data_IF_021533054445
#
_entry.id   IF_021533054445
#
_cell.length_a   1.000
_cell.length_b   1.000
_cell.length_c   1.000
_cell.angle_alpha   90.00
_cell.angle_beta   90.00
_cell.angle_gamma   90.00
#
_symmetry.space_group_name_H-M   'P 1'
#
loop_
_entity.id
_entity.type
_entity.pdbx_description
1 polymer ?
#
# COMPACT_ATOMS: atom_id res chain seq x y z
N UNK A 1 -18.74 -63.41 -44.42
CA UNK A 1 -19.64 -64.06 -44.03
C UNK A 1 -19.78 -63.83 -42.97
N UNK A 2 -20.91 -63.19 -42.16
CA UNK A 2 -22.06 -63.28 -42.15
C UNK A 2 -22.77 -63.78 -40.40
N UNK A 3 -23.25 -63.35 -39.82
CA UNK A 3 -24.45 -62.33 -39.60
C UNK A 3 -24.85 -62.61 -38.49
N UNK A 4 -25.67 -61.37 -37.97
CA UNK A 4 -26.30 -60.99 -36.58
C UNK A 4 -27.82 -61.66 -36.17
N UNK A 5 -28.11 -61.60 -35.38
CA UNK A 5 -29.20 -60.57 -34.89
C UNK A 5 -29.26 -60.54 -33.64
N UNK A 6 -29.21 -58.71 -32.41
CA UNK A 6 -30.55 -57.92 -32.61
C UNK A 6 -31.60 -58.52 -31.74
N UNK A 7 -32.36 -58.54 -30.75
CA UNK A 7 -32.70 -57.06 -30.02
C UNK A 7 -33.07 -57.31 -29.05
N UNK A 8 -33.53 -56.86 -27.92
CA UNK A 8 -35.02 -55.11 -27.63
C UNK A 8 -34.74 -54.82 -26.11
N UNK A 9 -34.77 -52.99 -26.74
CA UNK A 9 -35.33 -52.31 -25.27
C UNK A 9 -36.58 -52.68 -24.80
N UNK A 10 -36.15 -51.61 -23.98
CA UNK A 10 -37.59 -51.09 -22.71
C UNK A 10 -37.05 -50.22 -21.97
N UNK A 11 -37.99 -48.96 -22.80
CA UNK A 11 -38.37 -47.73 -22.00
C UNK A 11 -39.36 -47.48 -20.57
N UNK A 12 -39.34 -47.00 -19.69
CA UNK A 12 -40.25 -46.50 -18.94
C UNK A 12 -39.50 -45.73 -17.92
N UNK A 13 -39.55 -44.23 -16.82
CA UNK A 13 -40.30 -43.43 -16.91
C UNK A 13 -39.74 -42.22 -16.22
N UNK A 14 -40.21 -41.04 -16.55
CA UNK A 14 -39.27 -39.79 -15.84
C UNK A 14 -39.34 -39.46 -14.42
N UNK A 15 -37.90 -38.92 -13.90
CA UNK A 15 -38.15 -38.30 -12.87
C UNK A 15 -38.91 -37.41 -12.49
N UNK A 16 -39.73 -37.12 -11.48
CA UNK A 16 -40.30 -35.58 -11.04
C UNK A 16 -39.47 -34.36 -10.82
N UNK A 17 -40.17 -33.45 -11.63
CA UNK A 17 -39.84 -32.30 -11.69
C UNK A 17 -39.48 -31.30 -10.44
N UNK A 18 -38.58 -31.27 -9.62
CA UNK A 18 -38.93 -30.47 -8.45
C UNK A 18 -39.17 -29.08 -8.61
N UNK A 19 -39.96 -28.61 -8.00
CA UNK A 19 -40.70 -27.68 -7.73
C UNK A 19 -40.14 -26.07 -7.39
N UNK A 20 -40.06 -25.04 -8.68
CA UNK A 20 -39.50 -23.83 -8.02
C UNK A 20 -40.34 -23.43 -6.51
N UNK A 21 -39.74 -23.11 -5.67
CA UNK A 21 -39.67 -22.78 -4.20
C UNK A 21 -38.62 -21.18 -4.17
N UNK A 22 -39.49 -20.24 -3.75
CA UNK A 22 -39.12 -19.05 -3.75
C UNK A 22 -37.77 -18.56 -2.36
N UNK A 23 -37.03 -18.08 -3.13
CA UNK A 23 -35.94 -17.25 -2.30
C UNK A 23 -36.23 -17.10 -0.59
N UNK A 24 -35.36 -17.44 0.57
CA UNK A 24 -35.42 -17.18 1.48
C UNK A 24 -33.98 -17.32 2.27
N UNK A 25 -33.64 -16.43 2.37
CA UNK A 25 -32.41 -16.14 3.19
C UNK A 25 -32.33 -17.11 3.76
N UNK A 26 -30.91 -17.47 4.26
CA UNK A 26 -30.78 -19.20 5.50
C UNK A 26 -29.99 -18.42 6.88
N UNK A 27 -30.63 -19.20 7.69
CA UNK A 27 -30.84 -18.14 8.64
C UNK A 27 -29.01 -18.64 9.32
N UNK A 28 -28.56 -17.56 10.56
CA UNK A 28 -27.02 -18.43 10.96
C UNK A 28 -26.95 -19.07 11.85
N UNK A 29 -25.95 -20.14 12.08
CA UNK A 29 -26.01 -21.32 12.69
C UNK A 29 -25.61 -21.07 14.23
N UNK A 30 -26.11 -21.85 15.22
CA UNK A 30 -26.03 -21.39 16.89
C UNK A 30 -24.79 -21.38 17.29
N UNK A 31 -24.28 -20.49 18.34
CA UNK A 31 -23.19 -20.41 19.01
C UNK A 31 -23.50 -21.17 19.94
N UNK A 32 -22.28 -21.30 20.82
CA UNK A 32 -22.06 -21.72 22.29
C UNK A 32 -21.72 -23.45 22.80
N UNK A 33 -20.28 -23.91 22.78
CA UNK A 33 -20.00 -23.09 24.66
C UNK A 33 -18.29 -23.56 24.57
N UNK A 34 -17.80 -23.03 26.05
CA UNK A 34 -16.47 -22.80 25.70
C UNK A 34 -15.26 -23.71 26.34
N UNK A 35 -13.98 -23.60 26.38
CA UNK A 35 -12.82 -23.83 27.61
C UNK A 35 -11.66 -23.77 26.71
N UNK A 36 -10.61 -23.05 27.43
CA UNK A 36 -10.24 -21.86 28.55
C UNK A 36 -9.41 -21.18 28.92
N UNK A 37 -9.04 -20.18 29.53
CA UNK A 37 -8.43 -19.01 29.64
C UNK A 37 -7.65 -18.13 29.02
N UNK A 38 -8.15 -16.58 29.77
CA UNK A 38 -9.04 -15.69 29.50
C UNK A 38 -7.77 -14.60 28.86
N UNK A 39 -8.12 -13.61 27.65
CA UNK A 39 -6.94 -12.55 27.49
C UNK A 39 -7.87 -10.95 27.44
N UNK A 40 -7.39 -9.70 28.04
CA UNK A 40 -7.25 -8.98 28.45
C UNK A 40 -8.71 -8.51 27.53
N UNK A 41 -9.28 -7.77 28.06
CA UNK A 41 -10.80 -7.52 27.89
C UNK A 41 -10.17 -5.99 26.93
N UNK A 42 -10.69 -5.74 25.96
CA UNK A 42 -10.88 -4.40 25.06
C UNK A 42 -11.94 -4.22 23.30
N UNK A 43 -12.55 -5.04 23.17
CA UNK A 43 -13.24 -4.62 21.74
C UNK A 43 -14.52 -5.05 22.15
N UNK A 44 -16.01 -4.20 22.63
CA UNK A 44 -17.24 -4.27 22.55
C UNK A 44 -17.74 -3.01 21.74
N UNK A 45 -18.12 -3.74 20.52
CA UNK A 45 -19.10 -2.50 19.79
C UNK A 45 -20.27 -2.77 20.88
N UNK A 46 -21.00 -1.36 20.53
CA UNK A 46 -22.47 -1.07 20.97
C UNK A 46 -23.47 -1.46 20.28
N UNK A 47 -24.35 -2.24 20.46
CA UNK A 47 -25.16 -2.21 19.28
C UNK A 47 -25.84 -0.94 18.66
N UNK A 48 -25.80 -1.25 17.17
CA UNK A 48 -26.64 -0.47 16.59
C UNK A 48 -27.96 -0.24 16.40
N UNK A 49 -28.77 1.20 16.64
CA UNK A 49 -30.28 1.20 16.40
C UNK A 49 -30.70 1.05 15.25
N UNK A 50 -31.86 -0.11 15.10
CA UNK A 50 -32.22 -0.05 13.88
C UNK A 50 -33.02 1.10 13.33
N UNK A 51 -32.64 1.35 12.21
CA UNK A 51 -32.88 2.53 11.35
C UNK A 51 -34.71 1.86 11.15
N UNK A 52 -35.46 2.89 11.60
CA UNK A 52 -37.19 2.17 11.08
C UNK A 52 -37.44 3.44 9.64
N UNK A 53 -37.88 2.49 8.65
CA UNK A 53 -38.49 3.27 7.35
C UNK A 53 -39.22 4.02 7.27
N UNK A 54 -39.85 5.03 8.37
CA UNK A 54 -40.63 6.03 8.22
C UNK A 54 -40.79 6.82 6.15
N UNK A 55 -41.82 7.13 5.58
CA UNK A 55 -42.66 7.57 4.80
C UNK A 55 -42.32 9.47 4.66
N UNK A 56 -41.01 10.01 4.39
CA UNK A 56 -41.22 11.13 4.69
C UNK A 56 -42.24 12.38 3.76
N UNK A 57 -43.11 13.15 3.97
CA UNK A 57 -44.32 13.82 3.44
C UNK A 57 -44.12 14.45 2.05
N UNK A 58 -44.71 14.42 1.30
CA UNK A 58 -44.38 14.83 0.11
C UNK A 58 -44.37 16.51 -0.14
N UNK A 59 -43.46 17.25 -0.25
CA UNK A 59 -43.78 18.44 -0.12
C UNK A 59 -43.82 18.76 -1.63
N UNK A 60 -44.90 20.09 -1.79
CA UNK A 60 -45.40 20.36 -3.18
C UNK A 60 -44.09 21.31 -4.06
N UNK A 61 -44.00 20.90 -5.08
CA UNK A 61 -43.42 21.77 -6.10
C UNK A 61 -43.93 23.10 -6.22
N UNK A 62 -43.42 24.54 -5.46
CA UNK A 62 -43.86 25.47 -5.18
C UNK A 62 -42.56 26.63 -4.92
N UNK A 63 -41.99 26.79 -6.05
CA UNK A 63 -40.82 27.81 -5.46
C UNK A 63 -39.82 27.63 -6.43
N UNK A 64 -39.62 26.93 -7.82
CA UNK A 64 -38.55 27.49 -8.91
C UNK A 64 -38.73 28.76 -9.03
N UNK A 65 -38.33 29.91 -8.45
CA UNK A 65 -38.22 31.29 -9.57
C UNK A 65 -37.28 32.35 -8.58
N UNK A 66 -36.62 31.97 -7.97
CA UNK A 66 -35.08 33.10 -7.44
C UNK A 66 -34.07 33.31 -7.08
N UNK A 67 -33.27 32.76 -8.17
CA UNK A 67 -31.76 32.76 -7.77
C UNK A 67 -31.31 33.83 -9.11
N UNK A 68 -30.70 34.98 -9.46
CA UNK A 68 -30.01 35.72 -10.76
C UNK A 68 -28.84 35.39 -11.34
N UNK A 69 -29.21 34.19 -11.93
CA UNK A 69 -27.86 33.67 -12.60
C UNK A 69 -28.49 34.32 -14.01
N UNK A 70 -27.05 34.91 -13.87
CA UNK A 70 -26.34 35.50 -15.90
C UNK A 70 -27.45 34.97 -16.90
N UNK A 71 -28.33 35.90 -17.05
CA UNK A 71 -29.09 35.55 -18.96
C UNK A 71 -27.86 35.78 -19.84
N UNK A 72 -26.98 35.08 -19.90
CA UNK A 72 -26.47 35.66 -21.26
C UNK A 72 -27.57 35.45 -23.00
N UNK A 73 -27.86 36.42 -23.37
CA UNK A 73 -28.30 36.66 -24.38
C UNK A 73 -27.15 36.40 -25.56
N UNK A 74 -26.98 35.41 -25.92
CA UNK A 74 -26.77 34.96 -27.31
C UNK A 74 -27.57 33.76 -27.19
N UNK A 75 -27.61 33.45 -28.63
CA UNK A 75 -28.05 32.09 -29.38
C UNK A 75 -27.14 30.67 -28.24
N UNK A 76 -28.48 29.97 -28.02
CA UNK A 76 -28.07 29.00 -27.48
C UNK A 76 -26.95 28.21 -28.30
N UNK A 77 -25.56 27.30 -27.71
CA UNK A 77 -24.92 26.37 -28.83
C UNK A 77 -26.09 25.18 -29.22
N UNK A 78 -26.34 25.22 -30.67
CA UNK A 78 -27.05 23.99 -30.76
C UNK A 78 -26.78 22.42 -30.09
N UNK A 79 -26.87 22.12 -29.27
CA UNK A 79 -27.17 20.29 -28.68
C UNK A 79 -27.16 19.86 -30.24
N UNK A 80 -26.10 19.27 -30.40
CA UNK A 80 -25.57 18.26 -31.24
C UNK A 80 -25.53 17.08 -30.34
N UNK A 81 -26.95 16.14 -30.73
CA UNK A 81 -27.27 14.90 -30.23
C UNK A 81 -26.27 14.37 -29.27
N UNK A 82 -25.03 14.50 -29.05
CA UNK A 82 -23.77 13.79 -28.32
C UNK A 82 -23.97 13.77 -26.84
N UNK A 83 -24.76 12.81 -26.00
CA UNK A 83 -24.67 13.77 -24.51
C UNK A 83 -22.87 13.73 -24.06
N UNK A 84 -22.91 14.74 -23.07
CA UNK A 84 -21.94 14.92 -22.70
C UNK A 84 -21.04 13.87 -21.54
N UNK A 85 -21.61 12.27 -21.39
CA UNK A 85 -21.24 11.51 -21.16
C UNK A 85 -20.34 10.61 -22.48
N UNK A 86 -21.13 11.02 -23.38
CA UNK A 86 -20.35 10.50 -24.77
C UNK A 86 -19.12 10.53 -25.23
N UNK A 87 -19.00 11.72 -24.96
CA UNK A 87 -17.74 12.39 -25.33
C UNK A 87 -17.07 12.63 -24.30
N UNK A 88 -17.04 12.65 -22.78
CA UNK A 88 -16.18 11.77 -21.71
C UNK A 88 -15.96 10.89 -22.04
N UNK A 89 -16.61 9.97 -21.99
CA UNK A 89 -16.31 7.93 -23.04
C UNK A 89 -15.24 7.96 -23.67
N UNK A 90 -15.42 8.82 -24.87
CA UNK A 90 -14.37 8.91 -26.27
C UNK A 90 -13.07 9.40 -25.34
N UNK A 91 -13.02 10.60 -24.54
CA UNK A 91 -11.96 11.32 -24.28
C UNK A 91 -11.32 10.00 -23.04
N UNK A 92 -11.86 9.49 -22.64
CA UNK A 92 -11.26 8.22 -21.18
C UNK A 92 -10.81 7.18 -22.19
N UNK A 93 -11.15 6.66 -23.27
CA UNK A 93 -10.48 5.82 -24.15
C UNK A 93 -8.90 6.13 -24.74
N UNK A 94 -8.46 5.56 -24.76
CA UNK A 94 -6.64 5.08 -24.77
C UNK A 94 -7.35 5.57 -26.24
N UNK A 95 -5.95 6.45 -27.16
CA UNK A 95 -6.16 6.93 -28.40
C UNK A 95 -6.15 6.17 -29.39
N UNK A 96 -4.63 4.73 -29.33
CA UNK A 96 -5.41 3.36 -30.23
C UNK A 96 -6.53 2.68 -30.01
N UNK A 97 -7.09 2.84 -28.95
CA UNK A 97 -7.96 2.04 -28.32
C UNK A 97 -9.74 2.25 -29.03
N UNK A 98 -9.73 3.74 -29.38
CA UNK A 98 -10.88 4.51 -29.49
C UNK A 98 -11.72 3.89 -30.87
N UNK A 99 -12.89 3.57 -30.89
CA UNK A 99 -14.07 3.36 -32.22
C UNK A 99 -14.20 4.35 -32.91
N UNK A 100 -14.51 4.18 -33.84
CA UNK A 100 -14.82 5.07 -35.10
C UNK A 100 -15.70 6.25 -34.65
N UNK A 101 -16.69 5.85 -33.95
CA UNK A 101 -17.49 6.73 -33.06
C UNK A 101 -17.38 7.77 -32.15
N UNK A 102 -16.40 7.22 -31.48
CA UNK A 102 -15.57 7.93 -30.43
C UNK A 102 -14.68 9.39 -31.10
N UNK A 103 -13.63 8.67 -32.30
CA UNK A 103 -13.08 9.76 -33.02
C UNK A 103 -14.27 10.69 -34.06
N UNK A 104 -15.00 10.48 -34.25
CA UNK A 104 -15.97 11.15 -35.24
C UNK A 104 -16.64 12.23 -34.06
N UNK A 105 -17.10 11.77 -32.48
CA UNK A 105 -17.24 12.53 -31.53
C UNK A 105 -16.32 14.06 -31.23
N UNK A 106 -14.88 13.38 -30.53
CA UNK A 106 -14.11 14.24 -30.79
C UNK A 106 -13.70 15.03 -32.07
N UNK A 107 -13.87 14.72 -32.96
CA UNK A 107 -13.29 15.13 -34.42
C UNK A 107 -14.97 16.48 -34.47
N UNK A 108 -15.99 16.56 -33.69
CA UNK A 108 -16.53 17.36 -33.75
C UNK A 108 -16.08 18.83 -32.82
N UNK A 109 -14.79 18.53 -32.03
CA UNK A 109 -14.36 19.74 -31.14
C UNK A 109 -12.37 19.71 -31.93
N UNK A 110 -12.28 20.60 -33.16
CA UNK A 110 -11.50 20.81 -34.04
C UNK A 110 -10.32 21.29 -32.64
N UNK A 111 -10.15 22.14 -32.15
CA UNK A 111 -9.28 22.44 -30.94
C UNK A 111 -8.84 21.28 -29.95
N UNK A 112 -10.02 20.48 -28.94
CA UNK A 112 -9.59 19.27 -28.63
C UNK A 112 -9.21 17.82 -29.50
N UNK A 113 -9.62 17.92 -30.19
CA UNK A 113 -9.26 17.07 -31.71
C UNK A 113 -7.63 16.92 -31.65
N UNK A 114 -7.33 18.44 -31.96
CA UNK A 114 -5.51 18.38 -32.30
C UNK A 114 -4.81 18.40 -31.19
N UNK A 115 -5.38 18.47 -29.56
CA UNK A 115 -4.65 17.90 -28.40
C UNK A 115 -3.85 17.06 -28.44
N UNK A 116 -2.93 17.13 -28.20
CA UNK A 116 -1.58 15.88 -28.35
C UNK A 116 -1.82 14.59 -27.62
N UNK A 117 -2.94 14.90 -26.65
CA UNK A 117 -3.51 13.90 -25.93
C UNK A 117 -4.78 12.96 -26.37
N UNK A 118 -5.31 13.90 -26.98
CA UNK A 118 -6.68 13.77 -28.04
C UNK A 118 -5.86 12.85 -29.33
N UNK A 119 -4.95 13.59 -29.88
CA UNK A 119 -4.37 13.01 -30.97
C UNK A 119 -3.27 11.79 -31.06
N UNK A 120 -3.39 11.51 -29.76
CA UNK A 120 -2.82 10.64 -30.06
C UNK A 120 -0.80 10.67 -30.00
N UNK A 121 -0.50 12.19 -29.78
CA UNK A 121 0.73 12.48 -30.80
C UNK A 121 1.34 13.08 -29.07
N UNK A 122 0.96 12.60 -28.27
CA UNK A 122 1.52 12.94 -27.11
C UNK A 122 2.27 11.73 -26.52
N UNK A 123 3.76 11.87 -26.18
CA UNK A 123 4.27 10.33 -25.54
C UNK A 123 3.79 9.82 -24.58
N UNK A 124 3.40 8.99 -24.52
CA UNK A 124 2.91 7.76 -23.68
C UNK A 124 3.38 8.08 -22.30
N UNK A 125 2.98 8.17 -21.32
CA UNK A 125 3.08 8.76 -19.82
C UNK A 125 4.62 7.63 -19.36
N UNK A 126 5.75 8.33 -19.40
CA UNK A 126 6.97 7.34 -19.34
C UNK A 126 7.29 7.88 -17.20
N UNK A 127 7.14 6.69 -16.74
CA UNK A 127 7.31 7.51 -15.32
C UNK A 127 8.55 7.46 -15.29
N UNK A 128 9.11 9.43 -14.49
CA UNK A 128 10.58 9.18 -13.95
C UNK A 128 11.02 8.11 -13.42
N UNK A 129 12.26 7.82 -13.77
CA UNK A 129 13.01 6.73 -13.49
C UNK A 129 14.11 7.39 -12.82
N UNK A 130 14.62 8.13 -11.64
CA UNK A 130 15.29 8.24 -11.17
C UNK A 130 16.68 7.69 -11.47
N UNK A 131 18.50 8.05 -11.80
CA UNK A 131 19.64 7.10 -11.40
C UNK A 131 19.18 6.02 -9.86
N UNK A 132 19.28 5.13 -9.55
CA UNK A 132 18.75 4.98 -8.27
C UNK A 132 20.25 4.58 -7.74
N UNK A 133 20.39 5.57 -6.31
CA UNK A 133 21.97 6.01 -5.49
C UNK A 133 22.48 4.75 -5.30
N UNK A 134 23.92 4.25 -5.27
CA UNK A 134 24.49 3.24 -4.59
C UNK A 134 23.79 2.80 -3.58
N UNK A 135 23.80 1.59 -3.33
CA UNK A 135 23.67 0.28 -2.20
C UNK A 135 24.15 0.77 -0.77
N UNK A 136 24.26 1.21 0.42
CA UNK A 136 25.15 1.45 1.51
C UNK A 136 25.30 -0.36 1.81
N UNK A 137 24.21 -1.02 1.85
CA UNK A 137 24.43 -2.52 2.43
C UNK A 137 23.87 -3.45 1.33
N UNK A 138 24.24 -3.03 0.08
CA UNK A 138 23.72 -3.55 -1.16
C UNK A 138 25.30 -5.47 -1.09
N UNK A 139 24.60 -6.24 -2.16
CA UNK A 139 24.78 -7.72 -1.94
C UNK A 139 24.81 -8.38 -1.24
N UNK A 140 23.96 -8.68 -0.29
CA UNK A 140 23.20 -9.22 0.72
C UNK A 140 22.10 -10.09 -0.53
N UNK A 141 22.51 -11.18 -0.16
CA UNK A 141 21.79 -12.24 -0.52
C UNK A 141 20.16 -13.23 -0.11
N UNK A 142 19.29 -13.11 -0.57
CA UNK A 142 17.61 -13.62 -0.03
C UNK A 142 18.89 -15.11 1.05
N UNK A 143 18.50 -15.19 2.22
CA UNK A 143 18.56 -16.39 2.70
C UNK A 143 17.43 -17.20 3.08
N UNK A 144 16.96 -18.47 2.50
CA UNK A 144 15.50 -18.86 2.93
C UNK A 144 15.74 -19.84 4.32
N UNK A 145 15.80 -19.53 5.32
CA UNK A 145 15.52 -20.71 6.48
C UNK A 145 14.13 -20.90 6.94
N UNK A 146 14.20 -22.41 7.01
CA UNK A 146 12.77 -23.53 6.80
C UNK A 146 13.43 -24.74 7.30
N UNK A 147 12.46 -25.29 7.75
CA UNK A 147 12.66 -26.78 8.44
C UNK A 147 11.66 -27.49 6.90
N UNK A 148 11.16 -27.12 6.57
CA UNK A 148 10.35 -28.14 5.42
C UNK A 148 11.50 -27.53 3.88
N UNK A 149 10.88 -28.80 3.66
CA UNK A 149 11.72 -28.94 1.81
C UNK A 149 10.40 -28.86 0.87
N UNK A 150 10.41 -28.32 -0.33
CA UNK A 150 9.44 -27.84 -1.12
C UNK A 150 8.84 -29.78 -1.71
N UNK A 151 7.48 -29.74 -1.82
CA UNK A 151 7.01 -31.22 -1.78
C UNK A 151 5.91 -31.45 -2.56
N UNK A 152 5.03 -32.46 -3.08
CA UNK A 152 4.14 -32.20 -3.79
C UNK A 152 4.64 -31.69 -5.38
N UNK A 153 3.51 -30.73 -5.91
CA UNK A 153 3.98 -30.48 -7.04
C UNK A 153 4.54 -28.68 -6.89
N UNK A 154 5.40 -28.58 -5.72
CA UNK A 154 5.27 -27.33 -5.50
C UNK A 154 7.21 -27.24 -6.06
N UNK A 155 8.00 -28.75 -6.29
CA UNK A 155 9.43 -28.54 -6.98
C UNK A 155 8.66 -27.86 -8.42
N UNK A 156 7.83 -28.86 -8.58
CA UNK A 156 7.81 -28.28 -10.24
C UNK A 156 7.55 -27.25 -10.58
N UNK A 157 6.44 -26.19 -9.86
CA UNK A 157 5.67 -25.08 -9.76
C UNK A 157 7.10 -23.78 -9.54
N UNK A 158 8.05 -24.23 -9.17
CA UNK A 158 8.89 -23.38 -8.49
C UNK A 158 9.95 -23.50 -9.80
N UNK A 159 10.39 -24.18 -10.39
CA UNK A 159 11.34 -24.43 -11.23
C UNK A 159 10.69 -23.82 -12.98
N UNK A 160 9.26 -24.40 -13.05
CA UNK A 160 8.46 -23.41 -14.01
C UNK A 160 8.33 -22.13 -13.75
N UNK A 161 8.10 -21.57 -12.83
CA UNK A 161 8.02 -20.22 -12.70
C UNK A 161 9.08 -19.26 -12.47
N UNK A 162 10.61 -19.41 -11.94
CA UNK A 162 11.66 -19.33 -12.45
C UNK A 162 12.13 -19.05 -13.31
N UNK A 163 11.96 -20.05 -14.38
CA UNK A 163 12.62 -20.35 -15.41
C UNK A 163 11.64 -19.05 -16.47
N UNK A 164 10.56 -18.79 -16.63
CA UNK A 164 9.25 -17.99 -16.95
C UNK A 164 9.99 -16.24 -16.59
N UNK A 165 10.69 -16.32 -15.29
CA UNK A 165 10.96 -15.33 -14.73
C UNK A 165 12.45 -15.02 -15.55
N UNK A 166 13.28 -16.12 -15.61
CA UNK A 166 14.70 -15.81 -16.40
C UNK A 166 14.27 -15.69 -17.48
N UNK A 167 13.69 -16.01 -18.62
CA UNK A 167 13.22 -15.69 -19.83
C UNK A 167 12.32 -14.57 -19.87
N UNK A 168 12.27 -13.44 -18.69
CA UNK A 168 11.62 -12.05 -18.78
C UNK A 168 10.16 -11.95 -18.60
N UNK A 169 8.83 -13.45 -18.69
CA UNK A 169 8.18 -13.41 -19.10
C UNK A 169 7.12 -12.40 -17.54
N UNK A 170 6.57 -11.49 -18.12
CA UNK A 170 6.06 -10.23 -16.93
C UNK A 170 4.77 -10.70 -16.48
N UNK A 171 4.09 -11.53 -17.01
CA UNK A 171 2.84 -11.91 -16.12
C UNK A 171 2.54 -13.51 -16.18
N UNK A 172 2.50 -13.88 -14.98
CA UNK A 172 2.65 -15.49 -14.58
C UNK A 172 1.73 -15.77 -13.31
N UNK A 173 0.80 -16.85 -13.79
CA UNK A 173 -0.21 -17.24 -12.73
C UNK A 173 0.12 -18.50 -12.00
N UNK A 174 0.40 -18.64 -10.27
CA UNK A 174 0.45 -19.86 -9.69
C UNK A 174 -0.96 -19.89 -9.71
N UNK A 175 -1.94 -21.35 -9.76
CA UNK A 175 -2.82 -21.75 -9.65
C UNK A 175 -2.90 -22.82 -8.37
N UNK A 176 -2.62 -22.15 -7.08
CA UNK A 176 -2.50 -23.18 -6.21
C UNK A 176 -3.64 -23.51 -5.30
N UNK A 177 -4.23 -24.53 -4.82
CA UNK A 177 -5.20 -24.96 -3.95
C UNK A 177 -5.04 -24.28 -3.09
N UNK A 178 -5.98 -24.15 -1.79
CA UNK A 178 -6.07 -23.66 -0.16
C UNK A 178 -5.35 -24.53 0.42
N UNK A 179 -4.24 -24.25 1.47
CA UNK A 179 -3.49 -24.94 2.50
C UNK A 179 -2.37 -26.03 0.87
N UNK A 180 -2.13 -25.38 0.12
CA UNK A 180 -0.62 -26.06 -0.61
C UNK A 180 0.44 -25.44 -0.44
N UNK A 181 0.87 -24.72 0.37
CA UNK A 181 1.70 -23.59 0.70
C UNK A 181 2.23 -22.56 -0.12
N UNK A 182 1.31 -21.69 -0.83
CA UNK A 182 1.58 -21.04 -1.64
C UNK A 182 2.73 -20.21 -1.56
N UNK A 183 2.71 -19.75 -0.01
CA UNK A 183 3.75 -18.72 0.44
C UNK A 183 5.34 -19.14 0.54
N UNK A 184 5.10 -20.48 1.00
CA UNK A 184 6.70 -20.80 0.64
C UNK A 184 7.14 -21.49 -0.54
N UNK A 185 5.81 -21.67 -1.39
CA UNK A 185 6.41 -21.61 -2.96
C UNK A 185 7.06 -20.27 -3.46
N UNK A 186 6.21 -19.37 -2.75
CA UNK A 186 6.65 -17.84 -3.34
C UNK A 186 8.44 -17.41 -2.70
N UNK A 187 8.39 -18.09 -1.51
CA UNK A 187 9.14 -17.82 -0.58
C UNK A 187 10.85 -18.42 -1.46
N UNK A 188 10.35 -19.49 -1.43
CA UNK A 188 11.77 -20.30 -3.04
C UNK A 188 11.71 -19.63 -3.78
N UNK A 189 10.55 -18.92 -4.51
CA UNK A 189 11.06 -17.98 -5.93
C UNK A 189 11.63 -16.90 -5.57
N UNK A 190 11.70 -16.19 -4.82
CA UNK A 190 12.39 -15.38 -4.35
C UNK A 190 13.40 -15.27 -3.99
N UNK A 191 14.04 -16.36 -2.68
CA UNK A 191 15.36 -16.65 -2.58
C UNK A 191 15.81 -17.56 -4.08
N UNK A 192 15.30 -18.13 -4.58
CA UNK A 192 15.81 -18.27 -6.50
C UNK A 192 16.54 -17.47 -7.12
N UNK A 193 15.76 -16.89 -6.90
CA UNK A 193 15.82 -15.27 -8.44
C UNK A 193 16.48 -14.02 -7.79
N UNK A 194 16.69 -13.89 -6.13
CA UNK A 194 17.18 -13.08 -5.68
C UNK A 194 17.08 -11.42 -6.42
N UNK A 195 15.76 -11.56 -6.14
CA UNK A 195 15.28 -10.20 -6.87
C UNK A 195 13.97 -9.40 -5.45
N UNK A 196 14.27 -8.00 -5.67
CA UNK A 196 13.57 -7.57 -4.57
C UNK A 196 11.85 -7.88 -4.82
N UNK A 197 10.93 -8.08 -3.64
CA UNK A 197 9.80 -8.52 -3.93
C UNK A 197 8.44 -7.44 -3.50
N UNK A 198 7.69 -6.83 -3.82
CA UNK A 198 6.78 -6.66 -3.45
C UNK A 198 5.27 -7.27 -3.18
N UNK A 199 4.38 -7.49 -2.42
CA UNK A 199 3.71 -8.51 -2.33
C UNK A 199 2.24 -7.97 -1.84
N UNK A 200 1.41 -7.90 -3.00
CA UNK A 200 -0.06 -6.90 -2.62
C UNK A 200 -0.85 -8.06 -1.97
N UNK A 201 -1.45 -7.50 -0.56
CA UNK A 201 -2.37 -8.15 0.14
C UNK A 201 -4.05 -7.32 -0.53
N UNK A 202 -4.93 -7.55 -0.32
CA UNK A 202 -6.06 -7.30 -0.15
C UNK A 202 -6.22 -6.27 1.24
N UNK A 203 -6.20 -6.96 2.41
CA UNK A 203 -6.61 -6.21 3.08
C UNK A 203 -5.56 -6.69 4.30
N UNK A 204 -5.46 -5.73 5.42
CA UNK A 204 -4.50 -5.40 6.20
C UNK A 204 -4.12 -6.71 7.35
N UNK A 205 -5.69 -7.66 7.59
CA UNK A 205 -5.53 -8.88 8.47
C UNK A 205 -4.46 -9.68 7.42
N UNK A 206 -4.81 -9.72 6.34
CA UNK A 206 -3.75 -11.02 5.04
C UNK A 206 -2.63 -10.17 5.08
N UNK A 207 -2.56 -9.03 4.98
CA UNK A 207 -0.89 -8.16 4.84
C UNK A 207 -0.18 -9.10 6.12
N UNK A 208 -0.45 -8.89 7.46
CA UNK A 208 0.12 -8.77 8.50
C UNK A 208 0.48 -10.28 8.82
N UNK A 209 -0.42 -11.47 8.51
CA UNK A 209 0.12 -12.91 8.29
C UNK A 209 0.98 -13.47 7.24
N UNK A 210 1.10 -12.50 5.93
CA UNK A 210 1.73 -12.75 5.06
C UNK A 210 3.14 -12.15 5.71
N UNK A 211 3.01 -10.95 6.33
CA UNK A 211 4.25 -10.44 7.13
C UNK A 211 5.30 -11.12 7.51
N UNK A 212 4.23 -11.89 8.62
CA UNK A 212 5.04 -12.65 9.86
C UNK A 212 5.51 -13.81 8.78
N UNK A 213 5.08 -14.22 7.80
CA UNK A 213 5.09 -15.89 7.31
C UNK A 213 7.00 -15.37 6.80
N UNK A 214 6.71 -14.41 6.06
CA UNK A 214 7.89 -14.14 5.63
C UNK A 214 9.22 -13.52 6.21
N UNK A 215 8.92 -13.55 7.43
CA UNK A 215 9.66 -12.56 8.17
C UNK A 215 10.55 -13.81 9.04
N UNK A 216 9.49 -14.79 9.19
CA UNK A 216 9.86 -16.46 9.84
C UNK A 216 11.13 -17.42 8.49
N UNK A 217 10.42 -17.18 7.27
CA UNK A 217 10.95 -17.62 6.25
C UNK A 217 12.89 -16.66 5.83
N UNK A 218 12.51 -15.45 5.81
CA UNK A 218 13.55 -14.56 5.70
C UNK A 218 14.08 -13.96 7.34
N UNK A 219 15.11 -14.50 7.96
CA UNK A 219 14.88 -13.75 9.49
C UNK A 219 16.30 -12.87 9.36
N UNK A 220 17.18 -13.10 8.36
CA UNK A 220 18.25 -12.43 8.13
C UNK A 220 18.53 -11.29 6.96
N UNK A 221 17.16 -11.01 6.26
CA UNK A 221 16.93 -10.52 5.47
C UNK A 221 16.10 -9.40 5.68
N UNK A 222 16.03 -7.98 4.82
CA UNK A 222 14.60 -7.09 5.34
C UNK A 222 13.29 -7.31 4.55
N UNK A 223 13.00 -7.75 5.43
CA UNK A 223 10.91 -8.35 5.70
C UNK A 223 10.49 -6.71 6.40
N UNK A 224 9.55 -5.84 5.35
CA UNK A 224 9.00 -4.78 5.74
C UNK A 224 7.82 -4.61 5.07
N UNK A 225 6.75 -4.29 6.19
CA UNK A 225 5.44 -3.86 6.69
C UNK A 225 5.06 -1.93 6.09
N UNK A 226 4.21 -2.24 4.24
CA UNK A 226 4.04 -0.80 4.15
C UNK A 226 2.50 -0.97 3.84
N UNK A 227 1.70 -0.41 4.92
CA UNK A 227 -0.08 -0.31 4.74
C UNK A 227 -0.52 0.92 5.23
N UNK A 228 -1.62 1.00 5.34
CA UNK A 228 -1.86 2.73 5.98
C UNK A 228 -1.45 2.91 7.16
N UNK A 229 -1.30 3.68 7.75
CA UNK A 229 -0.50 4.02 8.79
C UNK A 229 -1.75 4.99 9.71
N UNK A 230 -3.08 4.81 9.18
CA UNK A 230 -4.75 5.53 9.82
C UNK A 230 -5.19 4.30 10.60
N UNK A 231 -5.05 4.08 11.82
CA UNK A 231 -6.05 3.32 12.13
C UNK A 231 -7.97 3.35 12.29
N UNK A 232 -7.90 4.83 11.82
CA UNK A 232 -9.18 5.87 11.75
C UNK A 232 -9.18 6.88 10.59
N UNK A 233 -10.10 6.85 9.53
CA UNK A 233 -9.89 7.56 8.45
C UNK A 233 -10.93 8.04 8.38
N UNK A 234 -11.75 9.11 8.26
CA UNK A 234 -12.47 10.25 7.39
C UNK A 234 -12.34 11.20 6.49
N UNK A 235 -12.18 10.50 5.24
CA UNK A 235 -11.73 11.52 3.94
C UNK A 235 -12.86 13.00 4.35
N UNK A 236 -12.20 13.90 3.65
CA UNK A 236 -13.10 15.56 3.88
C UNK A 236 -14.14 15.17 2.54
N UNK A 237 -15.21 15.62 2.41
CA UNK A 237 -16.25 14.95 1.94
C UNK A 237 -17.91 16.00 1.83
N UNK A 238 -17.89 16.67 0.71
CA UNK A 238 -19.20 17.64 0.74
C UNK A 238 -20.31 16.53 -0.25
N UNK A 239 -21.50 16.19 0.79
CA UNK A 239 -22.79 15.77 0.38
C UNK A 239 -23.68 16.33 -0.01
N UNK A 240 -23.41 16.79 -1.34
CA UNK A 240 -25.04 17.74 -1.88
C UNK A 240 -26.21 17.52 -1.87
N UNK A 241 -26.83 16.20 -1.17
CA UNK A 241 -27.91 16.22 -1.60
C UNK A 241 -29.01 16.53 -0.23
N UNK A 242 -27.81 16.48 1.24
CA UNK A 242 -28.12 16.62 2.42
C UNK A 242 -27.62 18.24 2.73
N UNK A 243 -26.57 19.12 1.75
CA UNK A 243 -25.45 20.18 2.12
C UNK A 243 -24.94 19.54 3.15
N UNK A 244 -24.15 18.83 3.38
CA UNK A 244 -23.30 18.43 4.16
C UNK A 244 -22.03 18.78 3.94
N UNK A 245 -20.99 19.32 4.86
CA UNK A 245 -19.72 18.94 4.39
C UNK A 245 -19.20 18.56 5.90
N UNK A 246 -18.39 17.64 5.20
CA UNK A 246 -18.02 16.19 6.23
C UNK A 246 -16.33 16.82 6.53
N UNK A 247 -16.12 17.45 7.81
CA UNK A 247 -14.53 17.32 7.76
C UNK A 247 -13.84 15.91 7.97
N UNK A 248 -12.26 16.56 7.38
CA UNK A 248 -11.40 15.41 7.46
C UNK A 248 -10.86 15.15 8.98
N UNK A 249 -11.31 14.05 9.58
CA UNK A 249 -10.41 12.76 10.45
C UNK A 249 -9.86 12.02 10.41
N UNK A 250 -8.47 11.96 11.07
CA UNK A 250 -8.02 10.97 11.19
C UNK A 250 -7.11 10.22 12.43
N UNK A 251 -6.63 9.40 12.61
CA UNK A 251 -6.12 8.88 13.92
C UNK A 251 -4.68 8.28 13.34
N UNK A 252 -3.82 8.68 13.32
CA UNK A 252 -2.44 7.54 12.95
C UNK A 252 -1.45 6.20 14.17
N UNK A 253 -1.42 5.62 13.62
CA UNK A 253 -0.66 4.54 14.37
C UNK A 253 0.50 4.66 14.07
N UNK A 254 1.03 5.16 14.87
CA UNK A 254 2.72 5.46 15.12
C UNK A 254 3.41 4.30 14.89
N UNK A 255 3.25 2.93 15.14
CA UNK A 255 4.20 1.61 14.75
C UNK A 255 3.85 1.70 13.42
N UNK A 256 2.81 1.46 12.56
CA UNK A 256 2.71 1.14 10.92
C UNK A 256 3.54 2.39 10.27
N UNK A 257 3.41 3.57 11.04
CA UNK A 257 4.20 4.75 10.25
C UNK A 257 5.89 4.52 10.30
N UNK A 258 6.41 4.11 11.68
CA UNK A 258 7.55 3.34 11.60
C UNK A 258 7.64 2.56 10.54
N UNK A 259 7.23 1.52 10.68
CA UNK A 259 6.91 0.34 9.62
C UNK A 259 7.15 0.53 7.82
N UNK A 260 6.65 1.71 8.13
CA UNK A 260 6.60 2.45 6.54
C UNK A 260 8.24 3.41 5.84
N UNK A 261 8.00 3.98 7.03
CA UNK A 261 9.73 4.58 7.23
C UNK A 261 11.39 3.51 7.38
N UNK A 262 10.80 2.56 7.64
CA UNK A 262 11.72 0.66 7.45
C UNK A 262 12.22 0.54 6.15
N UNK A 263 10.59 -0.04 5.40
CA UNK A 263 10.74 -0.29 4.20
C UNK A 263 11.16 0.74 2.93
N UNK A 264 10.68 2.08 3.38
CA UNK A 264 11.21 2.89 2.13
C UNK A 264 13.32 2.89 2.28
N UNK A 265 13.31 3.32 3.54
CA UNK A 265 14.74 3.21 3.99
C UNK A 265 15.68 1.84 3.93
N UNK A 266 14.65 0.12 4.04
CA UNK A 266 15.45 -0.74 3.17
C UNK A 266 15.40 -0.99 1.81
N UNK A 267 14.61 -0.46 1.19
CA UNK A 267 14.89 -0.18 -0.25
C UNK A 267 15.46 0.41 -1.07
N UNK A 268 16.03 1.56 -0.46
CA UNK A 268 17.74 2.19 -0.93
C UNK A 268 18.29 1.94 0.00
N UNK A 269 18.54 1.04 0.88
CA UNK A 269 20.29 0.63 1.59
C UNK A 269 20.37 -0.87 0.97
N UNK A 270 19.55 -1.90 0.22
CA UNK A 270 19.18 -3.29 0.38
C UNK A 270 18.58 -3.76 -0.62
N UNK A 271 19.52 -4.96 -0.80
CA UNK A 271 18.76 -5.76 -2.22
C UNK A 271 18.22 -6.52 -1.75
N UNK A 272 18.07 -7.06 -0.55
CA UNK A 272 17.64 -8.51 -0.50
C UNK A 272 16.04 -7.80 0.97
N UNK A 273 15.08 -7.06 -0.07
CA UNK A 273 14.18 -6.55 0.40
C UNK A 273 12.52 -7.01 0.09
N UNK A 274 11.82 -7.66 0.85
CA UNK A 274 10.38 -8.08 0.94
C UNK A 274 9.48 -7.22 1.25
N UNK A 275 8.63 -6.13 0.81
CA UNK A 275 7.67 -5.51 1.05
C UNK A 275 6.49 -6.40 1.10
N UNK A 276 5.80 -6.47 2.00
CA UNK A 276 4.63 -7.04 1.99
C UNK A 276 3.50 -5.55 2.30
N UNK A 277 2.43 -5.29 1.28
CA UNK A 277 1.98 -3.93 1.14
C UNK A 277 0.24 -4.02 0.77
N UNK A 278 -0.29 -3.43 1.53
CA UNK A 278 -1.43 -3.17 0.65
C UNK A 278 -1.76 -1.58 -0.54
N UNK A 279 -2.74 -1.70 -0.86
CA UNK A 279 -3.30 -0.40 -1.90
C UNK A 279 -2.59 0.46 -0.98
N UNK A 280 -1.90 0.98 -0.09
CA UNK A 280 -1.43 1.83 0.01
C UNK A 280 -0.39 2.07 -0.85
N UNK A 281 0.38 1.47 -1.07
CA UNK A 281 1.95 0.80 -2.38
C UNK A 281 1.12 1.95 -3.78
N UNK A 282 0.12 2.18 -4.07
CA UNK A 282 0.07 2.77 -5.15
C UNK A 282 -0.44 4.66 -5.14
N UNK A 283 -0.75 4.85 -3.61
CA UNK A 283 -1.02 5.86 -2.82
C UNK A 283 0.68 7.52 -2.45
N UNK A 284 0.28 8.21 -3.52
CA UNK A 284 1.82 8.92 -3.49
C UNK A 284 2.38 8.96 -2.15
N UNK A 285 3.71 9.26 -2.55
CA UNK A 285 4.69 9.67 -1.21
C UNK A 285 5.56 10.68 -1.87
N UNK A 286 6.64 10.89 -1.09
CA UNK A 286 7.48 12.19 -1.45
C UNK A 286 8.93 11.52 -2.57
N UNK A 287 9.26 12.12 -3.47
CA UNK A 287 9.97 11.51 -4.96
C UNK A 287 11.05 10.97 -3.73
N UNK A 288 12.26 9.79 -5.00
CA UNK A 288 12.83 9.15 -4.37
C UNK A 288 14.42 10.02 -3.88
N UNK A 289 14.26 10.75 -5.05
CA UNK A 289 15.47 12.17 -5.23
C UNK A 289 15.04 13.03 -4.04
N UNK A 290 14.29 13.44 -3.82
CA UNK A 290 14.05 14.22 -2.28
C UNK A 290 14.03 13.66 -1.21
N UNK A 291 13.59 12.04 -0.79
CA UNK A 291 13.89 11.34 -0.14
C UNK A 291 15.41 11.04 0.32
N UNK A 292 15.99 10.74 -0.81
CA UNK A 292 17.40 10.44 -0.45
C UNK A 292 18.01 11.70 -0.69
N UNK A 293 17.83 13.10 -1.00
CA UNK A 293 18.58 14.34 -1.18
C UNK A 293 18.19 14.84 0.81
N UNK A 294 17.17 14.75 1.05
CA UNK A 294 16.56 14.59 2.95
C UNK A 294 17.48 13.49 3.76
N UNK A 295 18.64 13.55 3.41
CA UNK A 295 19.24 12.72 4.24
C UNK A 295 20.95 13.50 4.54
N UNK A 296 21.25 12.85 5.90
CA UNK A 296 22.58 13.13 6.10
C UNK A 296 23.79 12.24 6.97
N UNK A 297 24.80 11.66 6.57
CA UNK A 297 25.51 11.32 7.56
C UNK A 297 26.44 11.59 8.28
N UNK A 298 26.44 11.33 9.37
CA UNK A 298 27.64 11.48 10.68
C UNK A 298 28.25 10.48 10.89
N UNK A 299 29.64 10.46 10.85
CA UNK A 299 31.15 9.94 11.13
C UNK A 299 31.82 10.40 12.26
N UNK A 300 31.88 9.60 12.98
CA UNK A 300 33.14 9.50 14.31
C UNK A 300 34.62 10.27 13.32
N UNK A 301 34.70 11.25 13.98
CA UNK A 301 36.06 12.03 13.63
C UNK A 301 35.64 13.15 12.66
N UNK A 302 34.42 13.23 12.39
CA UNK A 302 33.86 14.36 11.37
C UNK A 302 33.79 15.60 12.16
N UNK A 303 34.23 16.67 11.45
CA UNK A 303 34.27 18.16 12.27
C UNK A 303 32.76 18.63 11.69
N UNK A 304 31.78 18.46 12.81
CA UNK A 304 30.62 18.56 12.70
C UNK A 304 29.81 19.73 14.08
N UNK A 305 29.71 21.15 14.20
CA UNK A 305 29.49 21.35 15.34
C UNK A 305 27.97 21.58 15.83
N UNK A 306 28.11 21.80 17.05
CA UNK A 306 26.41 21.30 17.88
C UNK A 306 25.79 21.99 16.64
N UNK A 307 25.43 23.20 16.72
CA UNK A 307 24.04 24.01 16.28
C UNK A 307 24.58 23.60 15.25
N UNK A 308 25.02 23.04 14.12
CA UNK A 308 25.08 22.35 13.15
C UNK A 308 24.30 21.31 12.90
N UNK A 309 24.58 20.23 13.64
CA UNK A 309 24.14 19.17 13.41
C UNK A 309 22.32 19.05 14.20
N UNK A 310 21.99 20.31 15.13
CA UNK A 310 20.79 20.74 15.15
C UNK A 310 19.86 20.91 14.17
N UNK A 311 20.46 22.12 13.45
CA UNK A 311 20.05 22.64 12.57
C UNK A 311 19.27 21.78 11.46
N UNK A 312 20.40 20.62 11.06
CA UNK A 312 20.44 19.99 9.93
C UNK A 312 18.92 19.02 10.51
N UNK A 313 19.15 18.42 11.85
CA UNK A 313 18.29 17.39 12.28
C UNK A 313 16.84 18.14 12.23
N UNK A 314 16.62 19.62 12.25
CA UNK A 314 15.22 20.25 12.04
C UNK A 314 15.37 20.50 10.75
N UNK A 315 15.71 20.55 9.50
CA UNK A 315 15.88 20.50 8.50
C UNK A 315 15.42 19.14 7.99
N UNK A 316 15.30 17.93 8.92
CA UNK A 316 14.86 16.94 8.41
C UNK A 316 13.30 16.53 9.05
N UNK A 317 12.81 17.35 9.52
CA UNK A 317 11.77 17.19 10.77
C UNK A 317 11.43 16.99 11.86
N UNK A 318 12.75 16.58 12.51
CA UNK A 318 12.75 16.29 13.79
C UNK A 318 12.54 17.47 14.56
N UNK A 319 12.18 17.06 15.92
CA UNK A 319 11.31 17.70 16.81
C UNK A 319 12.36 17.97 18.45
N UNK A 320 13.23 19.14 18.39
CA UNK A 320 13.35 18.88 19.76
C UNK A 320 12.35 19.16 20.89
N UNK A 321 13.03 17.78 21.66
CA UNK A 321 11.96 17.99 23.13
C UNK A 321 13.08 16.93 24.22
N UNK A 322 13.03 17.72 24.85
CA UNK A 322 14.29 17.71 26.32
C UNK A 322 13.67 16.57 26.83
N UNK A 323 11.99 16.51 27.35
CA UNK A 323 11.74 16.25 28.26
C UNK A 323 10.81 14.83 28.27
N UNK A 324 10.09 14.64 26.84
CA UNK A 324 9.71 13.45 25.90
C UNK A 324 10.63 13.22 25.32
N UNK A 325 11.34 11.81 25.79
CA UNK A 325 12.26 11.86 24.51
C UNK A 325 11.36 10.77 23.58
N UNK A 326 10.82 10.59 22.38
CA UNK A 326 10.09 10.18 21.87
C UNK A 326 10.38 9.94 19.96
N UNK A 327 10.16 9.05 19.57
CA UNK A 327 10.66 8.67 18.24
C UNK A 327 10.00 10.29 17.39
N UNK A 328 11.10 10.17 15.91
CA UNK A 328 11.34 11.48 15.83
C UNK A 328 11.25 12.62 16.58
N UNK A 329 12.01 12.70 17.78
CA UNK A 329 12.74 13.43 18.11
C UNK A 329 14.21 13.72 18.70
N UNK A 330 14.50 14.81 18.76
CA UNK A 330 16.22 14.73 19.33
C UNK A 330 16.06 15.55 20.97
N UNK A 331 17.21 15.60 22.06
CA UNK A 331 17.44 16.23 22.93
C UNK A 331 19.26 16.42 23.11
N UNK A 332 19.04 17.53 23.79
CA UNK A 332 21.29 18.15 23.96
C UNK A 332 20.69 17.68 25.61
N UNK A 333 22.49 17.50 25.68
CA UNK A 333 22.23 17.25 27.35
C UNK A 333 23.71 17.29 27.49
N UNK A 334 24.39 18.89 27.31
CA UNK A 334 25.43 19.33 27.55
C UNK A 334 26.20 19.25 26.38
N UNK A 335 27.42 18.37 25.94
CA UNK A 335 28.26 18.12 24.95
C UNK A 335 27.48 16.60 23.67
N UNK A 336 26.73 16.33 24.43
CA UNK A 336 26.07 15.18 23.52
C UNK A 336 24.54 15.32 23.34
N UNK A 337 24.17 14.43 21.88
CA UNK A 337 22.73 14.78 21.46
C UNK A 337 22.45 13.52 20.97
N UNK A 338 21.31 13.81 21.72
CA UNK A 338 20.67 12.62 21.24
C UNK A 338 19.40 12.63 20.60
N UNK A 339 19.74 11.39 19.55
CA UNK A 339 18.47 11.20 18.48
C UNK A 339 17.74 9.97 18.53
N UNK A 340 16.33 10.24 18.47
CA UNK A 340 15.15 9.06 18.19
C UNK A 340 14.89 8.73 16.48
N UNK A 341 15.82 8.22 16.28
CA UNK A 341 15.40 7.71 14.39
C UNK A 341 13.96 7.36 14.07
N UNK A 342 13.17 8.44 13.30
CA UNK A 342 11.98 7.73 12.31
C UNK A 342 11.50 6.58 12.45
N UNK A 343 12.69 5.54 11.95
CA UNK A 343 12.70 4.35 11.31
C UNK A 343 13.03 3.16 12.46
N UNK A 344 13.57 3.72 13.68
CA UNK A 344 13.87 2.59 14.48
C UNK A 344 12.72 2.83 15.94
N UNK A 345 13.14 1.31 16.66
CA UNK A 345 11.46 0.71 17.59
C UNK A 345 12.14 0.74 19.17
N UNK A 346 13.43 0.54 19.36
CA UNK A 346 14.09 0.30 20.43
C UNK A 346 15.76 0.94 20.67
N UNK A 347 15.93 1.73 19.69
CA UNK A 347 17.24 2.28 19.31
C UNK A 347 17.01 3.33 19.36
N UNK A 348 18.09 4.15 20.04
CA UNK A 348 18.27 5.74 19.89
C UNK A 348 20.02 6.02 19.16
N UNK A 349 20.47 7.10 19.03
CA UNK A 349 22.04 7.07 18.88
C UNK A 349 22.21 8.49 19.62
N UNK A 350 23.43 8.68 20.46
CA UNK A 350 24.45 9.38 21.01
C UNK A 350 25.15 9.91 20.39
N UNK A 351 25.42 11.08 19.59
CA UNK A 351 26.41 11.91 19.28
C UNK A 351 26.95 12.14 20.72
N UNK A 352 28.50 11.98 20.98
CA UNK A 352 29.64 13.01 21.83
C UNK A 352 30.26 13.57 20.85
N UNK A 353 30.21 14.60 21.54
CA UNK A 353 31.26 15.59 21.01
C UNK A 353 32.17 16.50 22.02
N UNK A 354 33.19 17.01 20.93
CA UNK A 354 34.28 17.40 21.89
C UNK A 354 34.51 18.87 20.96
N UNK A 355 33.97 19.81 21.19
CA UNK A 355 33.76 20.98 20.92
C UNK A 355 32.96 21.01 19.41
N UNK A 356 34.19 21.05 17.94
CA UNK A 356 33.43 20.81 16.95
C UNK A 356 33.48 19.47 16.21
N UNK A 357 33.56 18.69 17.39
CA UNK A 357 34.18 17.08 16.38
C UNK A 357 33.41 16.34 17.08
N UNK A 358 32.96 15.37 16.32
CA UNK A 358 32.20 13.77 16.52
C UNK A 358 33.27 12.94 17.82
N UNK A 359 33.19 13.18 18.66
CA UNK A 359 33.91 11.94 19.36
C UNK A 359 33.46 10.52 19.31
N UNK A 360 31.73 10.11 19.50
CA UNK A 360 31.73 8.83 19.35
C UNK A 360 30.26 9.08 19.10
N UNK A 361 29.68 8.08 18.37
CA UNK A 361 28.41 7.09 18.07
C UNK A 361 27.85 6.14 19.41
N UNK A 362 27.22 6.60 19.76
CA UNK A 362 26.66 5.28 20.50
C UNK A 362 24.94 5.01 20.38
N UNK A 363 24.94 3.84 20.12
CA UNK A 363 23.70 3.24 19.93
C UNK A 363 22.99 2.45 21.36
N UNK A 364 22.12 2.88 21.98
CA UNK A 364 21.04 2.77 23.41
C UNK A 364 19.89 2.54 23.73
N UNK A 365 19.33 1.56 24.24
CA UNK A 365 17.70 2.09 24.37
C UNK A 365 17.34 3.27 25.03
N UNK A 366 16.27 3.78 24.24
CA UNK A 366 15.48 4.77 24.34
C UNK A 366 14.86 4.86 25.74
N UNK A 367 14.51 3.63 26.47
CA UNK A 367 13.65 3.30 27.59
C UNK A 367 14.50 3.27 28.86
N UNK A 368 15.70 2.29 28.78
CA UNK A 368 16.21 1.84 29.68
C UNK A 368 17.81 2.63 30.14
N UNK A 369 18.35 3.30 29.05
CA UNK A 369 19.32 3.84 28.62
C UNK A 369 20.83 3.37 28.73
N UNK A 370 20.04 1.94 28.67
CA UNK A 370 21.65 0.99 28.14
C UNK A 370 21.80 0.91 26.67
N UNK A 371 23.41 1.28 26.69
CA UNK A 371 24.63 1.34 26.10
C UNK A 371 24.29 -0.41 25.17
N UNK A 372 24.20 -0.55 23.87
CA UNK A 372 23.88 -1.21 22.89
C UNK A 372 25.47 -1.60 22.22
N UNK A 373 25.39 -0.77 21.50
CA UNK A 373 26.76 -0.78 20.15
C UNK A 373 27.27 0.77 20.21
N UNK A 374 28.51 0.57 19.32
CA UNK A 374 29.20 1.47 19.30
C UNK A 374 29.34 1.76 17.72
N UNK A 375 28.85 3.07 16.75
CA UNK A 375 28.96 2.86 15.64
C UNK A 375 29.78 3.81 14.97
N UNK A 376 30.55 3.55 13.75
CA UNK A 376 31.31 4.55 13.07
C UNK A 376 30.77 5.80 12.11
N UNK A 377 29.75 5.30 11.72
CA UNK A 377 28.92 5.66 10.77
C UNK A 377 27.39 5.85 11.04
N UNK A 378 26.90 6.81 11.16
CA UNK A 378 25.53 6.63 11.19
C UNK A 378 24.41 7.83 9.82
N UNK A 379 23.90 7.01 9.26
CA UNK A 379 23.00 7.92 8.11
C UNK A 379 21.49 8.55 8.85
N UNK A 380 21.30 9.53 8.53
CA UNK A 380 19.71 9.85 9.40
C UNK A 380 18.87 10.11 8.25
N UNK A 381 17.93 10.00 7.71
CA UNK A 381 17.18 10.37 7.45
C UNK A 381 15.85 10.82 7.73
N UNK A 382 14.81 11.57 6.86
CA UNK A 382 13.79 12.81 6.97
C UNK A 382 12.86 12.10 7.97
N UNK A 383 12.51 12.83 9.00
CA UNK A 383 11.05 12.20 10.00
C UNK A 383 9.59 12.81 9.02
N UNK A 384 9.92 12.14 7.99
CA UNK A 384 8.56 12.68 6.83
C UNK A 384 9.00 11.84 5.46
N UNK A 385 7.99 11.21 5.23
CA UNK A 385 7.78 11.40 3.57
C UNK A 385 7.29 12.30 2.39
N UNK A 386 7.28 13.69 2.90
CA UNK A 386 6.82 14.81 2.46
C UNK A 386 7.43 15.90 2.55
#
# INVERSE_FOLDING_TARGET
>A
MARTPKSTTDARTPRPRASRGKSGKPAPPPMETAAGTPAPRGFSEAPQAAFDGGTAPAFSAGGRDQLPALRQSGPRPVASAASTSAFLDALLAKPQERSDNARQILGTQPLMASHPIVAGTAPAFVPHRPDRPEKSEGGIRFNLVSEYTPKGDQPQAIEELVASIAAQERNQVLLGVTGSGKTFTMANIIARTQRPALILAPNKTLAAQLYGEFKSFFPENAVEYFVSYYDYYQPEAYVPRTDTYIEKEASINEQIDRMRHAATRSLLERDDVVIVASVSCIYGIGSVETYTAMTFAVTVGERLSRDQLLADLVALHYRRNDQAFQRGTFRVRGDTVELYPAHLEDRAWRFSMFGDEIESITEFDPLTGQKMDDLSLVKIYANSHY
#
